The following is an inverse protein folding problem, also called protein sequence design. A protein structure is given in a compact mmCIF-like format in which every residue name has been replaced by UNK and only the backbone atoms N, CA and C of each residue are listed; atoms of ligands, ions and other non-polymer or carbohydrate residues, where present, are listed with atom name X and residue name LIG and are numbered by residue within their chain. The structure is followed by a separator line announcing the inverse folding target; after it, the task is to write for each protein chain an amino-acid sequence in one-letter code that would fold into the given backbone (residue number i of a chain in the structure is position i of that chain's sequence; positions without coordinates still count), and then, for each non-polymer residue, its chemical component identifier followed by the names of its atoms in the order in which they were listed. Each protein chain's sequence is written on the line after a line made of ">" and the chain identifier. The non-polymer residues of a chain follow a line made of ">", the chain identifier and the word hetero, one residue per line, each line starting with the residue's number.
data_IF_933446042651
#
_entry.id   IF_933446042651
#
_cell.length_a   1.000
_cell.length_b   1.000
_cell.length_c   1.000
_cell.angle_alpha   90.00
_cell.angle_beta   90.00
_cell.angle_gamma   90.00
#
_symmetry.space_group_name_H-M   'P 1'
#
loop_
_entity.id
_entity.type
_entity.pdbx_description
1 polymer ?
#
# COMPACT_ATOMS: atom_id res chain seq x y z
N UNK A 1 -10.38 25.33 -2.71
CA UNK A 1 -10.45 25.90 -3.88
C UNK A 1 -10.68 24.86 -5.00
N UNK A 2 -9.41 24.16 -5.20
CA UNK A 2 -9.55 22.54 -6.34
C UNK A 2 -10.37 21.66 -6.17
N UNK A 3 -11.35 20.94 -4.64
CA UNK A 3 -11.98 20.65 -4.64
C UNK A 3 -13.65 21.19 -5.21
N UNK A 4 -13.97 22.54 -5.27
CA UNK A 4 -15.19 22.97 -5.09
C UNK A 4 -15.01 23.38 -6.87
N UNK A 5 -13.88 23.14 -7.90
CA UNK A 5 -14.36 23.92 -9.26
C UNK A 5 -14.84 22.66 -10.15
N UNK A 6 -15.46 23.52 -10.70
CA UNK A 6 -15.94 22.27 -12.12
C UNK A 6 -15.68 22.85 -13.83
N UNK A 7 -14.79 21.80 -13.97
CA UNK A 7 -14.62 20.28 -13.71
C UNK A 7 -13.52 20.28 -12.20
N UNK A 8 -13.76 19.44 -11.71
CA UNK A 8 -12.55 19.27 -10.28
C UNK A 8 -11.25 19.17 -11.06
N UNK A 9 -10.42 20.31 -10.32
CA UNK A 9 -9.00 19.77 -10.76
C UNK A 9 -8.20 19.13 -10.31
N UNK A 10 -8.50 18.19 -10.76
CA UNK A 10 -7.91 16.99 -10.39
C UNK A 10 -6.32 16.90 -10.27
N UNK A 11 -5.67 17.88 -11.44
CA UNK A 11 -3.84 17.93 -11.03
C UNK A 11 -3.84 18.31 -10.39
N UNK A 12 -4.33 19.46 -9.48
CA UNK A 12 -3.61 20.16 -8.64
C UNK A 12 -4.02 19.43 -7.17
N UNK A 13 -4.82 18.85 -7.39
CA UNK A 13 -5.27 17.64 -6.44
C UNK A 13 -3.92 16.11 -6.18
N UNK A 14 -3.67 16.00 -7.37
CA UNK A 14 -2.69 15.37 -7.63
C UNK A 14 -1.28 16.00 -6.88
N UNK A 15 -0.67 16.98 -7.55
CA UNK A 15 0.12 17.98 -7.04
C UNK A 15 0.25 18.15 -5.66
N UNK A 16 -0.94 18.40 -4.79
CA UNK A 16 -0.71 18.28 -3.30
C UNK A 16 -0.90 17.01 -2.78
N UNK A 17 -1.45 15.79 -3.31
CA UNK A 17 -0.40 14.52 -2.59
C UNK A 17 0.35 14.04 -3.14
N UNK A 18 1.52 15.30 -3.82
CA UNK A 18 2.61 14.40 -4.00
C UNK A 18 3.34 15.59 -3.58
N UNK A 19 3.11 16.68 -3.23
CA UNK A 19 4.17 17.79 -2.15
C UNK A 19 4.35 17.41 -0.65
N UNK A 20 5.36 18.17 -0.21
CA UNK A 20 5.42 17.53 1.04
C UNK A 20 4.46 17.41 2.19
N UNK A 21 4.38 16.76 3.05
CA UNK A 21 3.36 16.63 3.63
C UNK A 21 1.74 16.12 3.34
N UNK A 22 1.75 15.85 1.98
CA UNK A 22 0.41 15.15 1.19
C UNK A 22 -0.40 15.49 1.44
N UNK A 23 -1.64 15.18 1.42
CA UNK A 23 -2.77 15.04 2.21
C UNK A 23 -2.76 15.25 3.56
N UNK A 24 -2.89 16.79 4.14
CA UNK A 24 -2.73 16.56 5.86
C UNK A 24 -3.78 15.64 6.63
N UNK A 25 -5.03 15.62 6.03
CA UNK A 25 -6.09 15.45 7.16
C UNK A 25 -6.89 14.31 6.09
N UNK A 26 -7.85 13.55 7.57
CA UNK A 26 -8.38 12.03 6.95
C UNK A 26 -9.47 12.61 6.19
N UNK A 27 -10.03 13.68 6.75
CA UNK A 27 -11.68 14.86 5.78
C UNK A 27 -10.90 15.10 4.32
N UNK A 28 -10.04 15.47 4.40
CA UNK A 28 -9.46 15.78 2.86
C UNK A 28 -9.34 14.50 2.05
N UNK A 29 -8.57 13.14 2.61
CA UNK A 29 -8.65 12.03 1.93
C UNK A 29 -9.70 11.53 1.73
N UNK A 30 -10.85 11.74 2.51
CA UNK A 30 -12.59 11.16 2.09
C UNK A 30 -12.70 11.81 0.85
N UNK A 31 -12.40 12.82 0.62
CA UNK A 31 -12.97 13.72 -0.42
C UNK A 31 -11.86 13.61 -1.83
N UNK A 32 -10.48 13.19 -1.45
CA UNK A 32 -9.46 13.73 -2.63
C UNK A 32 -8.95 11.83 -3.50
N UNK A 33 -9.00 10.49 -2.48
CA UNK A 33 -8.62 9.37 -3.10
C UNK A 33 -9.81 9.08 -3.78
N UNK A 34 -10.99 9.17 -3.77
CA UNK A 34 -11.98 8.88 -4.68
C UNK A 34 -11.51 9.71 -6.04
N UNK A 35 -11.66 10.35 -5.79
CA UNK A 35 -11.14 11.36 -7.22
C UNK A 35 -9.81 11.58 -7.92
N UNK A 36 -8.81 10.87 -7.30
CA UNK A 36 -7.57 10.53 -7.99
C UNK A 36 -7.58 8.83 -8.20
N UNK A 37 -8.45 8.40 -8.31
CA UNK A 37 -8.95 6.97 -8.48
C UNK A 37 -10.23 7.33 -9.37
N UNK A 38 -10.61 7.92 -9.78
CA UNK A 38 -11.88 8.09 -10.83
C UNK A 38 -13.20 7.38 -10.42
N UNK A 39 -13.49 7.76 -8.81
CA UNK A 39 -14.63 6.81 -8.56
C UNK A 39 -15.56 7.63 -8.37
N UNK A 40 -16.90 7.23 -8.73
CA UNK A 40 -18.34 8.00 -8.56
C UNK A 40 -18.63 7.92 -7.24
N UNK A 41 -18.58 8.99 -6.56
CA UNK A 41 -19.24 8.73 -5.10
C UNK A 41 -20.42 8.88 -5.14
N UNK A 42 -21.53 8.88 -6.24
CA UNK A 42 -22.43 8.62 -6.18
C UNK A 42 -23.11 7.87 -6.70
N UNK A 43 -22.05 6.41 -6.96
CA UNK A 43 -22.60 5.43 -7.53
C UNK A 43 -21.75 4.22 -6.62
N UNK A 44 -21.67 4.07 -5.54
CA UNK A 44 -21.10 3.23 -4.82
C UNK A 44 -21.82 1.95 -4.45
N UNK A 45 -20.71 0.98 -4.23
CA UNK A 45 -21.39 -0.57 -4.25
C UNK A 45 -22.06 -1.15 -2.66
N UNK A 46 -23.09 -1.73 -3.16
CA UNK A 46 -24.22 -1.39 -1.52
C UNK A 46 -23.04 -2.28 -0.69
N UNK A 47 -23.56 -2.12 0.67
CA UNK A 47 -22.81 -3.13 1.60
C UNK A 47 -22.57 -4.45 1.20
N UNK A 48 -21.71 -5.56 1.93
CA UNK A 48 -21.68 -6.76 1.69
C UNK A 48 -23.21 -7.51 1.94
N UNK A 49 -23.41 -8.51 1.91
CA UNK A 49 -24.68 -9.13 2.26
C UNK A 49 -23.80 -9.88 3.23
N UNK A 50 -25.33 -10.19 4.16
CA UNK A 50 -24.61 -11.26 5.53
C UNK A 50 -24.49 -12.35 4.67
N UNK A 51 -24.75 -13.16 3.72
CA UNK A 51 -23.78 -14.24 2.90
C UNK A 51 -22.78 -14.44 2.53
N UNK A 52 -22.07 -12.90 2.01
CA UNK A 52 -20.57 -13.06 1.54
C UNK A 52 -19.75 -14.03 2.07
N UNK A 53 -19.83 -15.00 3.39
CA UNK A 53 -19.33 -15.17 4.31
C UNK A 53 -19.18 -16.55 3.72
N UNK A 54 -20.69 -17.03 3.25
CA UNK A 54 -21.12 -18.66 3.00
C UNK A 54 -20.20 -19.03 1.93
N UNK A 55 -19.74 -20.04 2.04
CA UNK A 55 -19.29 -20.97 0.68
C UNK A 55 -17.45 -20.13 0.09
N UNK A 56 -17.70 -19.37 0.71
CA UNK A 56 -16.12 -18.21 0.23
C UNK A 56 -15.03 -18.93 0.83
N UNK A 57 -14.14 -19.71 -0.57
CA UNK A 57 -12.88 -19.90 -0.41
C UNK A 57 -11.42 -19.83 0.31
N UNK A 58 -11.64 -18.42 0.57
CA UNK A 58 -10.75 -17.49 1.06
C UNK A 58 -10.51 -17.40 2.39
N UNK A 59 -12.73 -17.48 2.68
CA UNK A 59 -12.63 -16.86 4.25
C UNK A 59 -12.23 -17.48 5.63
N UNK A 60 -11.49 -18.45 5.51
CA UNK A 60 -10.79 -19.04 6.88
C UNK A 60 -9.65 -18.25 7.25
N UNK A 61 -8.43 -18.19 5.40
CA UNK A 61 -7.35 -17.53 5.71
C UNK A 61 -7.58 -15.99 5.71
N UNK A 62 -8.88 -15.03 5.58
CA UNK A 62 -9.06 -13.48 5.73
C UNK A 62 -9.09 -13.44 7.41
N UNK A 63 -10.11 -14.32 7.92
CA UNK A 63 -10.49 -14.54 9.10
C UNK A 63 -9.03 -14.50 10.35
N UNK A 64 -7.83 -15.35 9.67
CA UNK A 64 -6.46 -15.68 10.50
C UNK A 64 -5.97 -14.33 10.26
N UNK A 65 -5.83 -13.95 9.28
CA UNK A 65 -5.33 -12.66 8.82
C UNK A 65 -5.55 -11.20 9.71
N UNK A 66 -7.09 -10.97 9.83
CA UNK A 66 -7.67 -10.08 10.20
C UNK A 66 -7.03 -10.25 11.58
N UNK A 67 -7.46 -11.18 12.47
CA UNK A 67 -7.16 -11.16 13.74
C UNK A 67 -5.89 -11.10 14.31
N UNK A 68 -4.90 -11.38 13.38
CA UNK A 68 -3.08 -10.72 13.34
C UNK A 68 -2.89 -9.92 13.03
N UNK A 69 -3.67 -8.47 12.74
CA UNK A 69 -3.76 -7.20 12.03
C UNK A 69 -3.81 -6.80 13.17
N UNK A 70 -4.08 -6.86 14.51
CA UNK A 70 -3.91 -5.70 15.69
C UNK A 70 -2.99 -4.31 15.82
N UNK A 71 -1.97 -4.69 15.57
CA UNK A 71 -1.11 -3.42 15.25
C UNK A 71 -1.97 -2.16 14.46
N UNK A 72 -2.46 -2.40 13.46
CA UNK A 72 -2.56 -1.51 12.78
C UNK A 72 -4.13 -0.94 13.02
N UNK A 73 -4.58 -1.10 13.95
CA UNK A 73 -5.54 -0.27 15.02
C UNK A 73 -5.11 0.72 15.27
N UNK A 74 -5.59 1.79 15.70
CA UNK A 74 -5.50 3.13 16.46
C UNK A 74 -5.34 2.22 18.03
N UNK A 75 -4.06 2.98 18.65
CA UNK A 75 -3.94 2.66 19.87
C UNK A 75 -4.75 3.36 20.96
N UNK A 76 -5.63 2.86 22.19
CA UNK A 76 -6.53 2.97 22.69
C UNK A 76 -8.21 3.09 21.79
N UNK A 77 -8.23 2.48 20.74
CA UNK A 77 -9.59 1.70 20.12
C UNK A 77 -10.21 0.91 20.99
N UNK A 78 -10.99 1.36 21.45
CA UNK A 78 -12.21 0.21 22.36
C UNK A 78 -12.27 -1.05 21.43
N UNK A 79 -12.74 -2.26 22.33
CA UNK A 79 -12.22 -3.95 22.00
C UNK A 79 -13.79 -4.10 21.09
N UNK A 80 -15.07 -3.53 21.07
CA UNK A 80 -15.84 -3.42 20.73
C UNK A 80 -16.29 -2.76 19.38
N UNK A 81 -15.62 -1.16 19.62
CA UNK A 81 -15.69 -0.57 18.13
C UNK A 81 -14.68 -1.08 17.05
N UNK A 82 -13.62 -1.95 17.52
CA UNK A 82 -12.66 -2.90 17.03
C UNK A 82 -13.17 -4.01 16.25
N UNK A 83 -14.20 -4.60 16.72
CA UNK A 83 -14.68 -5.87 16.49
C UNK A 83 -15.35 -5.90 15.38
N UNK A 84 -16.24 -4.57 15.50
CA UNK A 84 -16.93 -4.14 14.46
C UNK A 84 -16.26 -3.78 12.91
N UNK A 85 -15.04 -3.39 12.92
CA UNK A 85 -13.92 -2.88 12.31
C UNK A 85 -13.29 -4.17 11.34
N UNK A 86 -13.34 -4.81 12.17
CA UNK A 86 -12.86 -6.59 11.71
C UNK A 86 -13.62 -7.04 11.13
N UNK A 87 -14.98 -7.19 11.66
CA UNK A 87 -15.74 -7.73 10.85
C UNK A 87 -15.68 -7.06 9.86
N UNK A 88 -15.84 -6.08 9.11
CA UNK A 88 -16.66 -5.41 8.32
C UNK A 88 -15.24 -5.42 7.11
N UNK A 89 -14.17 -5.38 7.96
CA UNK A 89 -12.36 -5.80 6.95
C UNK A 89 -12.62 -7.22 6.42
N UNK A 90 -13.21 -8.06 7.38
CA UNK A 90 -13.87 -9.37 6.70
C UNK A 90 -14.45 -9.58 5.51
N UNK A 91 -15.76 -8.70 5.63
CA UNK A 91 -16.86 -8.55 4.64
C UNK A 91 -16.30 -7.49 3.54
N UNK A 92 -15.86 -7.21 3.35
CA UNK A 92 -15.12 -5.93 2.14
C UNK A 92 -14.09 -7.08 1.26
N UNK A 93 -13.26 -7.58 2.19
CA UNK A 93 -11.91 -8.66 1.55
C UNK A 93 -13.10 -9.58 0.19
N UNK A 94 -14.06 -10.12 1.48
CA UNK A 94 -14.77 -11.13 0.00
C UNK A 94 -15.62 -10.89 -0.66
N UNK A 95 -16.25 -9.59 -0.41
CA UNK A 95 -17.45 -8.90 -1.24
C UNK A 95 -16.67 -8.50 -2.61
N UNK A 96 -15.26 -8.21 -2.14
CA UNK A 96 -13.87 -7.90 -3.16
C UNK A 96 -14.02 -8.63 -4.30
N UNK A 97 -13.81 -10.46 -3.44
CA UNK A 97 -13.26 -11.33 -4.14
C UNK A 97 -14.08 -11.76 -4.79
N UNK A 98 -15.41 -11.74 -4.54
CA UNK A 98 -16.41 -12.67 -4.83
C UNK A 98 -17.28 -11.39 -6.62
N UNK A 99 -16.83 -10.31 -6.60
CA UNK A 99 -17.19 -9.86 -7.48
C UNK A 99 -16.14 -9.93 -8.35
N UNK A 100 -14.97 -10.22 -8.16
CA UNK A 100 -13.70 -10.46 -9.28
C UNK A 100 -13.07 -11.61 -8.88
N UNK A 101 -13.93 -13.22 -9.47
CA UNK A 101 -13.25 -14.39 -9.03
C UNK A 101 -12.13 -14.73 -9.58
N UNK A 102 -11.70 -13.26 -10.69
CA UNK A 102 -10.54 -13.72 -11.56
C UNK A 102 -9.01 -13.75 -10.30
N UNK A 103 -9.42 -12.88 -9.30
CA UNK A 103 -8.61 -12.64 -8.27
C UNK A 103 -8.58 -13.84 -7.04
N UNK A 104 -7.25 -13.79 -6.51
CA UNK A 104 -6.99 -14.53 -5.82
C UNK A 104 -6.50 -13.70 -4.42
N UNK A 105 -6.55 -13.73 -3.08
CA UNK A 105 -6.19 -13.70 -2.11
C UNK A 105 -4.77 -13.92 -1.44
N UNK A 106 -4.03 -12.73 -1.60
CA UNK A 106 -2.65 -12.92 -0.83
C UNK A 106 -2.83 -12.47 0.51
N UNK A 107 -1.54 -13.00 1.70
CA UNK A 107 -1.23 -12.39 2.85
C UNK A 107 -0.63 -11.34 2.79
N UNK A 108 -1.22 -10.15 3.66
CA UNK A 108 -0.93 -8.64 3.50
C UNK A 108 -1.94 -7.85 2.90
N UNK A 109 -2.69 -8.54 2.07
CA UNK A 109 -3.91 -7.54 1.27
C UNK A 109 -4.75 -6.78 2.70
N UNK A 110 -4.88 -7.34 3.20
CA UNK A 110 -6.06 -6.75 4.92
C UNK A 110 -5.33 -5.64 5.22
N UNK A 111 -3.82 -5.49 5.09
CA UNK A 111 -3.13 -4.32 5.61
C UNK A 111 -3.40 -3.18 4.98
N UNK A 112 -3.87 -3.33 3.54
CA UNK A 112 -4.32 -2.04 2.27
C UNK A 112 -5.68 -2.36 2.68
N UNK A 113 -6.32 -2.97 3.11
CA UNK A 113 -7.76 -2.45 3.00
C UNK A 113 -8.30 -1.97 4.52
N UNK A 114 -7.29 -2.85 5.19
CA UNK A 114 -7.57 -1.93 6.62
C UNK A 114 -7.15 -0.30 6.97
N UNK A 115 -6.33 0.04 6.40
CA UNK A 115 -5.88 1.75 6.06
C UNK A 115 -7.04 2.17 5.43
N UNK A 116 -7.46 2.00 4.22
CA UNK A 116 -8.90 2.18 3.44
C UNK A 116 -9.95 2.31 4.29
N UNK A 117 -10.02 1.17 5.57
CA UNK A 117 -11.30 1.24 5.76
C UNK A 117 -11.42 1.96 7.29
N UNK A 118 -9.95 2.66 7.97
CA UNK A 118 -10.13 3.48 8.95
C UNK A 118 -10.23 5.07 8.53
N UNK A 119 -9.90 5.20 7.00
CA UNK A 119 -9.79 6.66 6.64
C UNK A 119 -11.27 6.95 5.80
N UNK A 120 -11.50 6.20 4.86
CA UNK A 120 -12.63 6.46 4.28
C UNK A 120 -14.05 5.57 4.58
N UNK A 121 -14.14 4.97 5.13
CA UNK A 121 -15.64 4.03 5.63
C UNK A 121 -15.77 2.67 4.76
N UNK A 122 -16.68 2.10 5.44
CA UNK A 122 -16.93 0.60 4.57
C UNK A 122 -17.27 0.65 3.12
N UNK A 123 -17.70 1.60 2.46
CA UNK A 123 -18.66 1.42 1.13
C UNK A 123 -17.84 1.85 0.04
N UNK A 124 -17.17 3.38 0.93
CA UNK A 124 -16.15 3.53 -0.48
C UNK A 124 -14.69 3.07 -0.21
N UNK A 125 -14.28 2.25 0.92
CA UNK A 125 -13.33 1.05 0.72
C UNK A 125 -13.92 -0.03 -0.42
N UNK A 126 -14.66 -0.42 -0.38
CA UNK A 126 -15.12 -1.92 -1.18
C UNK A 126 -14.79 -0.80 -3.05
N UNK A 127 -15.31 0.49 -3.09
CA UNK A 127 -15.29 1.14 -4.36
C UNK A 127 -13.88 1.29 -4.63
N UNK A 128 -12.82 1.50 -3.77
CA UNK A 128 -11.76 1.58 -3.80
C UNK A 128 -10.94 0.89 -4.18
N UNK A 129 -11.28 -0.63 -3.32
CA UNK A 129 -10.46 -1.60 -3.37
C UNK A 129 -10.95 -2.16 -4.60
N UNK A 130 -12.02 -2.22 -4.95
CA UNK A 130 -12.62 -2.91 -6.66
C UNK A 130 -10.80 -2.49 -7.89
N UNK A 131 -11.44 -1.05 -7.83
CA UNK A 131 -10.17 -0.27 -8.21
C UNK A 131 -9.27 -0.49 -8.43
N UNK A 132 -8.67 -0.48 -7.14
CA UNK A 132 -6.82 -0.93 -7.02
C UNK A 132 -6.37 -2.48 -6.77
N UNK A 133 -7.47 -3.53 -6.94
CA UNK A 133 -7.66 -4.63 -6.74
C UNK A 133 -7.64 -5.30 -8.43
N UNK A 134 -8.10 -4.65 -9.21
CA UNK A 134 -8.07 -4.73 -10.92
C UNK A 134 -7.06 -4.15 -11.65
N UNK A 135 -5.79 -3.34 -11.06
CA UNK A 135 -5.20 -2.15 -11.07
C UNK A 135 -3.94 -2.46 -10.88
N UNK A 136 -3.48 -1.51 -9.56
CA UNK A 136 -2.32 -1.41 -8.87
C UNK A 136 -1.87 -2.86 -8.55
N UNK A 137 -2.74 -3.84 -7.32
CA UNK A 137 -2.60 -4.60 -6.89
C UNK A 137 -2.48 -6.30 -7.74
N UNK A 138 -3.17 -6.21 -9.31
CA UNK A 138 -3.52 -7.56 -9.86
C UNK A 138 -2.66 -8.96 -9.90
N UNK A 139 -1.18 -8.03 -10.40
CA UNK A 139 -0.51 -9.17 -10.26
C UNK A 139 0.33 -9.71 -8.90
N UNK A 140 -0.26 -9.12 -7.93
CA UNK A 140 0.11 -9.39 -6.60
C UNK A 140 -1.48 -10.71 -6.35
N UNK A 141 -2.07 -10.25 -6.92
CA UNK A 141 -3.76 -11.36 -6.52
C UNK A 141 -3.46 -12.53 -7.73
N UNK A 142 -3.04 -12.17 -8.68
CA UNK A 142 -2.55 -13.96 -9.42
C UNK A 142 -2.93 -15.36 -8.59
N UNK A 143 -3.19 -16.39 -9.12
CA UNK A 143 -2.63 -17.71 -8.83
C UNK A 143 -1.55 -18.45 -8.63
N UNK A 144 -0.55 -17.44 -8.82
CA UNK A 144 0.99 -18.11 -8.92
C UNK A 144 1.76 -16.56 -8.91
N UNK A 145 2.66 -16.28 -7.82
CA UNK A 145 4.18 -15.95 -7.63
C UNK A 145 4.56 -15.10 -8.64
N UNK A 146 4.08 -15.91 -9.76
CA UNK A 146 5.25 -15.32 -10.99
C UNK A 146 4.93 -13.58 -11.51
N UNK A 147 3.92 -13.37 -11.54
CA UNK A 147 3.52 -12.35 -12.16
C UNK A 147 4.21 -11.10 -11.01
N UNK A 148 4.06 -11.51 -9.66
CA UNK A 148 4.44 -10.98 -8.49
C UNK A 148 6.37 -10.61 -8.75
N UNK A 149 6.68 -12.07 -9.27
CA UNK A 149 8.06 -11.49 -9.36
C UNK A 149 9.13 -11.44 -10.24
N UNK A 150 7.44 -10.76 -11.46
CA UNK A 150 8.03 -9.98 -12.55
C UNK A 150 8.00 -8.58 -12.20
N UNK A 151 7.05 -7.90 -11.78
CA UNK A 151 6.99 -6.66 -11.06
C UNK A 151 8.69 -6.50 -9.93
N UNK A 152 8.95 -7.61 -9.14
CA UNK A 152 10.29 -7.52 -8.06
C UNK A 152 11.24 -7.33 -9.36
N UNK A 153 11.27 -7.70 -10.37
CA UNK A 153 12.73 -7.84 -10.57
C UNK A 153 13.04 -6.74 -12.08
N UNK A 154 11.72 -5.88 -12.00
CA UNK A 154 12.09 -4.20 -12.40
C UNK A 154 13.22 -3.67 -11.26
N UNK A 155 12.46 -3.87 -9.79
CA UNK A 155 14.04 -3.49 -8.97
C UNK A 155 15.96 -3.00 -9.51
N UNK A 156 16.43 -4.64 -9.86
CA UNK A 156 17.41 -4.75 -10.74
C UNK A 156 17.54 -4.08 -11.71
N UNK A 157 17.05 -3.74 -12.94
CA UNK A 157 17.36 -2.95 -13.76
C UNK A 157 17.11 -0.93 -13.61
N UNK A 158 16.36 -0.60 -12.34
CA UNK A 158 16.31 0.83 -11.47
C UNK A 158 17.50 1.28 -10.95
N UNK A 159 17.91 0.06 -9.80
CA UNK A 159 19.04 0.03 -8.97
C UNK A 159 20.31 0.33 -10.23
N UNK A 160 20.58 -0.50 -11.33
CA UNK A 160 21.82 -0.29 -12.15
C UNK A 160 21.70 0.68 -13.19
N UNK A 161 20.66 1.25 -12.80
CA UNK A 161 20.71 3.15 -13.63
C UNK A 161 20.71 3.68 -12.34
N UNK A 162 20.40 4.09 -11.23
CA UNK A 162 20.35 5.04 -10.12
C UNK A 162 21.76 4.68 -9.42
N UNK A 163 22.13 3.13 -8.81
CA UNK A 163 23.14 2.92 -8.57
C UNK A 163 23.83 1.79 -8.62
N UNK A 164 25.01 1.65 -9.26
CA UNK A 164 25.24 0.84 -10.07
C UNK A 164 26.38 0.19 -8.75
N UNK A 165 27.12 0.79 -7.86
CA UNK A 165 27.87 0.26 -6.62
C UNK A 165 26.97 -0.83 -6.32
N UNK A 166 25.75 -0.48 -5.19
CA UNK A 166 24.89 -1.05 -4.77
C UNK A 166 24.07 -2.35 -5.40
N UNK A 167 23.91 -1.94 -7.64
CA UNK A 167 23.20 -3.09 -8.14
C UNK A 167 24.35 -4.05 -7.88
N UNK A 168 25.76 -3.73 -8.37
CA UNK A 168 26.60 -4.58 -8.42
C UNK A 168 27.20 -5.68 -6.88
N UNK A 169 26.87 -5.31 -5.58
CA UNK A 169 26.96 -5.41 -4.56
C UNK A 169 25.68 -6.63 -4.11
N UNK A 170 24.45 -6.08 -4.81
CA UNK A 170 22.97 -7.04 -4.68
C UNK A 170 23.03 -7.81 -5.52
N UNK A 171 23.72 -8.04 -6.37
CA UNK A 171 23.96 -9.22 -7.29
C UNK A 171 25.27 -10.18 -7.12
N UNK A 172 26.64 -9.84 -6.56
CA UNK A 172 27.11 -10.81 -6.02
C UNK A 172 26.45 -11.13 -4.46
N UNK A 173 25.87 -10.76 -3.57
CA UNK A 173 25.50 -10.71 -2.60
C UNK A 173 24.50 -12.02 -2.92
N UNK A 174 24.02 -12.63 -3.88
CA UNK A 174 22.76 -13.54 -4.45
C UNK A 174 21.32 -13.35 -3.78
N UNK A 175 21.30 -12.69 -2.82
CA UNK A 175 20.25 -11.66 -1.91
C UNK A 175 18.44 -11.42 -3.07
N UNK A 176 19.00 -11.43 -4.25
CA UNK A 176 17.50 -11.47 -5.17
C UNK A 176 16.65 -10.34 -4.87
N UNK A 177 15.35 -10.21 -5.06
CA UNK A 177 14.74 -8.76 -4.84
C UNK A 177 13.51 -9.67 -4.06
N UNK A 178 13.26 -10.53 -3.31
CA UNK A 178 12.61 -10.97 -2.82
C UNK A 178 12.13 -10.76 -1.00
N UNK A 179 13.13 -10.05 -0.97
CA UNK A 179 13.03 -9.26 0.25
C UNK A 179 11.80 -7.87 0.22
N UNK A 180 11.97 -6.96 -1.11
CA UNK A 180 11.01 -6.21 -1.27
C UNK A 180 9.80 -6.64 -1.19
N UNK A 181 9.60 -8.13 -1.57
CA UNK A 181 7.95 -8.33 -1.56
C UNK A 181 6.90 -7.92 -0.28
N UNK A 182 7.51 -8.25 0.61
CA UNK A 182 6.52 -7.77 1.86
C UNK A 182 6.47 -5.92 2.14
N UNK A 183 7.42 -5.56 1.57
CA UNK A 183 7.23 -4.07 1.32
C UNK A 183 6.26 -3.31 -0.22
N UNK A 184 5.78 -4.17 -1.00
CA UNK A 184 4.89 -3.97 -1.70
C UNK A 184 3.57 -4.61 -2.10
N UNK A 185 3.34 -5.74 -1.42
CA UNK A 185 1.68 -6.37 -0.82
C UNK A 185 1.36 -5.24 0.10
N UNK A 186 2.05 -5.16 0.68
CA UNK A 186 1.37 -4.26 1.85
C UNK A 186 1.41 -2.26 1.87
N UNK A 187 1.69 -1.86 0.62
CA UNK A 187 2.27 -0.93 0.52
C UNK A 187 3.01 -0.01 1.77
N UNK A 188 3.85 -0.75 1.91
CA UNK A 188 4.91 -0.55 3.05
C UNK A 188 4.08 -0.46 4.39
N UNK A 189 2.67 -1.07 4.75
CA UNK A 189 2.37 -0.94 5.86
C UNK A 189 3.10 -1.67 6.93
N UNK A 190 3.03 -2.95 6.87
CA UNK A 190 3.94 -3.92 7.61
C UNK A 190 5.37 -2.66 8.09
N UNK A 191 6.32 -1.98 7.54
CA UNK A 191 7.56 -1.59 7.70
C UNK A 191 7.37 -0.12 8.60
N UNK A 192 6.14 0.38 7.92
CA UNK A 192 5.72 2.07 8.80
C UNK A 192 4.91 1.76 10.33
N UNK A 193 5.77 2.43 11.46
CA UNK A 193 5.24 2.23 12.35
C UNK A 193 4.17 3.48 12.81
N UNK A 194 4.45 4.53 12.39
CA UNK A 194 2.90 5.74 12.33
C UNK A 194 2.21 5.29 11.41
N UNK A 195 1.10 5.50 11.50
CA UNK A 195 -0.07 5.49 10.48
C UNK A 195 -0.36 6.45 9.60
N UNK A 196 0.41 7.73 10.13
CA UNK A 196 0.16 9.04 9.55
C UNK A 196 1.52 8.86 8.29
N UNK A 197 2.53 8.26 8.56
CA UNK A 197 3.34 8.15 7.36
C UNK A 197 3.39 6.64 6.50
N UNK A 198 2.09 6.11 6.93
CA UNK A 198 1.62 5.36 5.91
C UNK A 198 0.59 5.98 4.71
N UNK A 199 -0.40 6.85 5.60
CA UNK A 199 -1.61 7.49 5.00
C UNK A 199 -0.72 8.33 3.91
N UNK A 200 0.68 9.05 4.38
CA UNK A 200 1.12 10.17 3.40
C UNK A 200 1.55 9.31 2.34
N UNK A 201 2.40 7.76 2.73
CA UNK A 201 2.16 7.28 1.15
C UNK A 201 1.23 6.90 0.45
N UNK A 202 0.20 6.80 0.85
CA UNK A 202 -1.11 6.17 -0.13
C UNK A 202 -1.26 7.09 -0.49
N UNK A 203 -1.68 9.09 -0.33
CA UNK A 203 -1.49 9.71 -1.16
C UNK A 203 -0.63 9.54 -2.04
N UNK A 204 0.35 9.79 -2.00
CA UNK A 204 1.31 9.47 -3.22
C UNK A 204 1.72 8.74 -4.01
N UNK A 205 0.84 7.34 -3.52
CA UNK A 205 1.12 6.33 -4.91
C UNK A 205 -0.54 6.58 -5.14
N UNK A 206 -1.52 6.94 -4.76
CA UNK A 206 -2.89 7.01 -5.45
C UNK A 206 -2.53 8.25 -6.49
N UNK A 207 -2.06 9.34 -6.42
CA UNK A 207 -1.74 10.27 -7.25
C UNK A 207 -0.71 10.00 -8.29
N UNK A 208 0.21 8.73 -8.32
CA UNK A 208 1.11 8.34 -9.26
C UNK A 208 0.83 7.59 -9.99
N UNK A 209 1.69 6.94 -11.25
CA UNK A 209 1.62 5.53 -11.60
C UNK A 209 1.45 4.35 -10.60
N UNK A 210 1.11 3.08 -10.90
CA UNK A 210 0.91 1.96 -9.89
C UNK A 210 2.38 1.26 -9.82
N UNK A 211 3.23 0.96 -11.13
CA UNK A 211 4.65 1.21 -10.31
C UNK A 211 5.48 1.83 -9.52
N UNK A 212 4.47 2.77 -9.03
CA UNK A 212 5.55 4.13 -8.19
C UNK A 212 5.88 3.35 -7.26
N UNK A 213 5.61 2.30 -6.08
CA UNK A 213 5.82 1.46 -5.14
C UNK A 213 6.79 0.51 -5.49
N UNK A 214 7.65 0.15 -6.81
CA UNK A 214 8.93 -0.32 -6.93
C UNK A 214 9.63 0.69 -6.61
N UNK A 215 9.85 1.73 -7.64
CA UNK A 215 10.63 3.12 -7.45
C UNK A 215 10.96 3.00 -6.02
N UNK A 216 10.01 3.31 -5.35
CA UNK A 216 10.33 3.49 -4.02
C UNK A 216 10.99 2.69 -3.47
N UNK A 217 10.77 1.64 -3.36
CA UNK A 217 11.82 0.20 -3.11
C UNK A 217 13.09 0.60 -3.61
N UNK A 218 13.66 0.93 -4.63
CA UNK A 218 14.72 1.31 -4.82
C UNK A 218 15.39 2.31 -4.23
N UNK A 219 14.89 3.51 -3.93
CA UNK A 219 15.12 4.81 -3.39
C UNK A 219 15.32 4.03 -1.82
N UNK A 220 14.59 3.37 -1.43
CA UNK A 220 14.81 3.09 0.06
C UNK A 220 16.11 2.41 0.11
N UNK A 221 16.17 1.07 -0.48
CA UNK A 221 17.04 0.04 -0.80
C UNK A 221 18.12 0.93 -0.89
N UNK A 222 18.65 1.85 -1.58
CA UNK A 222 19.82 2.88 -1.50
C UNK A 222 20.27 3.53 -0.72
N UNK A 223 19.24 4.09 0.29
CA UNK A 223 19.22 4.64 2.21
C UNK A 223 19.43 3.79 2.90
N UNK A 224 19.44 2.93 2.64
CA UNK A 224 19.89 1.36 3.76
C UNK A 224 21.28 1.03 3.27
N UNK A 225 21.35 1.18 2.02
CA UNK A 225 22.90 1.42 1.69
C UNK A 225 24.14 1.84 1.96
N UNK A 226 23.66 3.28 1.60
CA UNK A 226 24.24 5.04 2.12
C UNK A 226 24.66 4.47 3.83
N UNK A 227 23.53 4.12 4.44
CA UNK A 227 23.88 3.95 6.23
C UNK A 227 24.86 3.19 6.35
N UNK A 228 24.79 2.09 5.64
CA UNK A 228 25.95 0.77 5.93
C UNK A 228 27.16 1.00 5.43
N UNK A 229 27.54 1.81 4.66
CA UNK A 229 28.64 2.56 4.49
C UNK A 229 29.46 3.18 5.51
N UNK A 230 28.11 4.18 5.73
CA UNK A 230 28.61 5.02 7.34
C UNK A 230 28.08 4.15 8.38
N UNK A 231 28.03 3.36 8.93
CA UNK A 231 28.02 2.62 10.24
C UNK A 231 28.31 1.28 10.36
N UNK A 232 29.09 0.72 9.40
CA UNK A 232 30.18 -0.39 9.57
C UNK A 232 29.37 -1.64 10.10
N UNK A 233 27.60 -2.08 10.05
CA UNK A 233 26.99 -3.11 10.11
C UNK A 233 27.03 -4.18 9.14
N UNK A 234 26.38 -5.67 9.89
CA UNK A 234 26.51 -6.71 9.29
C UNK A 234 25.58 -7.32 8.30
N UNK A 235 25.36 -8.05 7.42
CA UNK A 235 24.66 -8.09 6.16
C UNK A 235 23.19 -9.01 6.65
N UNK A 236 23.09 -9.55 7.50
CA UNK A 236 21.36 -9.64 8.50
C UNK A 236 20.54 -8.57 8.61
N UNK A 237 20.96 -7.40 8.65
CA UNK A 237 20.49 -6.37 8.72
C UNK A 237 19.58 -5.93 7.48
N UNK A 238 19.96 -6.00 6.04
CA UNK A 238 19.85 -5.93 5.34
C UNK A 238 17.87 -6.32 4.82
N UNK A 239 17.97 -7.46 5.59
CA UNK A 239 16.17 -8.14 5.27
C UNK A 239 15.59 -6.93 5.95
N UNK A 240 15.88 -6.51 6.80
CA UNK A 240 15.42 -5.63 8.24
C UNK A 240 15.42 -3.94 7.91
N UNK A 241 14.53 -3.22 7.29
CA UNK A 241 14.58 -1.79 7.09
C UNK A 241 14.42 -1.31 8.20
N UNK A 242 15.37 -0.48 7.82
CA UNK A 242 15.62 0.56 9.42
C UNK A 242 14.28 1.61 8.94
N UNK A 243 13.43 1.44 10.02
CA UNK A 243 12.16 2.42 9.96
C UNK A 243 12.51 4.27 9.67
N UNK A 244 13.36 4.83 10.67
CA UNK A 244 14.39 5.96 10.40
C UNK A 244 14.65 6.15 8.82
N UNK A 245 15.23 5.19 8.20
CA UNK A 245 15.75 5.07 6.77
C UNK A 245 14.36 5.29 5.87
N UNK A 246 13.29 4.55 6.09
CA UNK A 246 12.37 5.02 5.12
C UNK A 246 11.45 6.15 5.19
N UNK A 247 11.41 6.98 6.43
CA UNK A 247 10.96 7.79 6.70
C UNK A 247 11.79 9.20 6.09
N UNK A 248 12.68 8.89 6.29
CA UNK A 248 13.96 9.84 5.86
C UNK A 248 13.63 10.04 4.15
N UNK A 249 14.08 8.67 3.86
CA UNK A 249 14.08 8.43 2.68
C UNK A 249 12.78 9.05 1.92
N UNK A 250 11.71 9.04 2.45
CA UNK A 250 10.19 9.68 2.03
C UNK A 250 10.49 10.80 1.79
N UNK A 251 11.09 11.61 2.77
CA UNK A 251 10.81 12.60 2.71
C UNK A 251 12.08 13.35 1.69
N UNK A 252 12.95 13.04 1.67
CA UNK A 252 13.77 13.15 0.53
C UNK A 252 13.39 13.34 -1.03
N UNK A 253 12.86 11.65 -1.37
CA UNK A 253 12.67 11.45 -2.69
C UNK A 253 11.05 12.55 -2.59
N UNK A 254 9.98 12.57 -2.12
CA UNK A 254 8.70 13.28 -2.16
C UNK A 254 9.79 15.08 -2.51
N UNK A 255 10.64 15.65 -2.19
CA UNK A 255 11.54 16.46 -2.31
C UNK A 255 12.40 16.85 -3.79
N UNK A 256 12.71 15.61 -4.31
CA UNK A 256 13.30 15.41 -5.43
C UNK A 256 12.36 15.18 -6.55
N UNK A 257 11.17 14.69 -6.34
CA UNK A 257 10.23 14.10 -7.44
C UNK A 257 8.86 14.73 -6.86
N UNK A 258 8.32 15.58 -6.20
CA UNK A 258 7.45 16.00 -6.09
C UNK A 258 7.46 17.61 -6.67
#
# INVERSE_FOLDING_TARGET
>A
VALNSDPVDIETLRRAALSEGGLLTDDIRRKVWPKLLSINVYNLPPKPSKDVREDHKDYRQVVLDVRRSMRRFPKGMRVDEREVLQEQLIDIILDVLRRNPQLYYYQGYHDIVVTFLLVVGERMTIAIMEKLSNHHLRDFMDPTMDSTKHILNYLMPILERVDRELHDFMIRSEVGTIFALSWLITWYGYVLSDFRHVLRLYDFFLASHPLMAIYFAAVVRRSVFLCRLFFSRSISSLSRMPRQCCVMTFSVFVREKG
#
